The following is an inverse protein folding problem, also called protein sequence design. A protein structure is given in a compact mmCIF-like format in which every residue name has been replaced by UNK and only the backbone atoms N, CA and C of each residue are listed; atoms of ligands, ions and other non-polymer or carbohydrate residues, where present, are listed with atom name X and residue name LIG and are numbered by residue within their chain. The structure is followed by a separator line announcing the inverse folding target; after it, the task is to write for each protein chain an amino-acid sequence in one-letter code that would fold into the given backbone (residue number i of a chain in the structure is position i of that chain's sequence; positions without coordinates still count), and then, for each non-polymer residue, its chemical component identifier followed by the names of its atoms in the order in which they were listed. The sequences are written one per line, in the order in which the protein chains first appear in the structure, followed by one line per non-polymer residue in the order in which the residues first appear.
data_IF_762712084537
#
_entry.id   IF_762712084537
#
_cell.length_a   1.000
_cell.length_b   1.000
_cell.length_c   1.000
_cell.angle_alpha   90.00
_cell.angle_beta   90.00
_cell.angle_gamma   90.00
#
_symmetry.space_group_name_H-M   'P 1'
#
loop_
_entity.id
_entity.type
_entity.pdbx_description
1 polymer ?
#
# COMPACT_ATOMS: atom_id res chain seq x y z
N UNK A 1 -22.28 -27.19 48.50
CA UNK A 1 -20.94 -28.13 48.23
C UNK A 1 -21.03 -27.99 46.87
N UNK A 2 -20.90 -27.13 45.25
CA UNK A 2 -19.32 -26.50 45.77
C UNK A 2 -18.93 -27.37 44.79
N UNK A 3 -17.76 -27.20 43.08
CA UNK A 3 -17.45 -26.32 42.67
C UNK A 3 -16.96 -27.05 40.97
N UNK A 4 -16.90 -26.49 40.15
CA UNK A 4 -16.24 -26.51 38.98
C UNK A 4 -16.87 -27.61 37.88
N UNK A 5 -17.58 -27.40 36.67
CA UNK A 5 -17.52 -28.07 35.82
C UNK A 5 -16.97 -26.87 34.61
N UNK A 6 -16.86 -25.21 35.11
CA UNK A 6 -16.54 -24.38 34.07
C UNK A 6 -14.73 -24.69 33.93
N UNK A 7 -14.60 -25.11 32.75
CA UNK A 7 -13.60 -24.82 32.26
C UNK A 7 -13.76 -25.88 30.85
N UNK A 8 -14.55 -25.62 29.95
CA UNK A 8 -14.00 -26.12 28.41
C UNK A 8 -12.94 -25.44 28.11
N UNK A 9 -11.55 -25.96 27.55
CA UNK A 9 -10.52 -24.85 27.55
C UNK A 9 -10.65 -23.97 26.50
N UNK A 10 -10.42 -22.50 26.42
CA UNK A 10 -10.53 -21.16 26.06
C UNK A 10 -9.16 -21.50 25.09
N UNK A 11 -9.07 -22.45 24.98
CA UNK A 11 -7.80 -22.79 23.74
C UNK A 11 -8.28 -22.96 21.77
N UNK A 12 -9.56 -22.41 21.95
CA UNK A 12 -10.22 -22.40 20.65
C UNK A 12 -9.98 -20.71 20.50
N UNK A 13 -9.64 -20.09 21.12
CA UNK A 13 -10.04 -18.17 21.16
C UNK A 13 -9.10 -18.07 20.78
N UNK A 14 -8.87 -18.09 19.00
CA UNK A 14 -8.28 -17.44 17.63
C UNK A 14 -7.13 -16.98 17.73
N UNK A 15 -6.11 -17.88 17.69
CA UNK A 15 -5.20 -17.86 17.64
C UNK A 15 -4.54 -17.31 15.86
N UNK A 16 -5.18 -17.08 15.01
CA UNK A 16 -5.33 -16.85 13.75
C UNK A 16 -4.45 -15.28 13.80
N UNK A 17 -3.33 -15.51 13.51
CA UNK A 17 -2.32 -14.60 12.65
C UNK A 17 -3.12 -13.98 11.60
N UNK A 18 -4.21 -12.93 11.80
CA UNK A 18 -4.36 -12.22 10.72
C UNK A 18 -3.42 -11.34 10.76
N UNK A 19 -3.37 -10.27 9.72
CA UNK A 19 -2.54 -9.43 10.14
C UNK A 19 -3.60 -8.25 10.73
N UNK A 20 -2.51 -7.89 12.19
CA UNK A 20 -3.36 -6.98 12.62
C UNK A 20 -3.99 -5.75 11.49
N UNK A 21 -5.78 -5.71 11.33
CA UNK A 21 -5.99 -4.79 11.02
C UNK A 21 -5.29 -2.86 10.77
N UNK A 22 -5.23 -3.16 11.77
CA UNK A 22 -4.43 -1.60 11.60
C UNK A 22 -2.78 -1.77 11.30
N UNK A 23 -2.06 -2.80 11.46
CA UNK A 23 -0.43 -2.27 10.80
C UNK A 23 -0.88 -2.93 8.58
N UNK A 24 -1.65 -3.32 8.43
CA UNK A 24 -2.22 -3.29 6.89
C UNK A 24 -3.10 -1.73 6.77
N UNK A 25 -3.65 -1.32 7.48
CA UNK A 25 -4.25 0.26 7.34
C UNK A 25 -2.92 1.24 7.12
N UNK A 26 -1.94 0.81 8.39
CA UNK A 26 -1.08 2.15 8.22
C UNK A 26 0.03 2.11 7.52
N UNK A 27 -0.10 0.44 6.96
CA UNK A 27 1.03 0.61 6.01
C UNK A 27 0.54 0.78 4.77
N UNK A 28 -0.72 0.53 4.17
CA UNK A 28 -1.32 0.91 3.18
C UNK A 28 -1.66 2.48 2.67
N UNK A 29 -1.88 3.34 4.16
CA UNK A 29 -1.94 4.64 4.41
C UNK A 29 -0.77 5.31 3.90
N UNK A 30 0.62 4.57 4.21
CA UNK A 30 1.79 5.36 4.24
C UNK A 30 2.36 4.98 2.59
N UNK A 31 1.82 4.05 1.86
CA UNK A 31 2.20 3.96 0.63
C UNK A 31 1.15 4.67 -0.32
N UNK A 32 0.11 4.88 0.04
CA UNK A 32 -0.22 5.62 -0.79
C UNK A 32 -0.20 7.16 -0.43
N UNK A 33 -0.02 7.40 0.28
CA UNK A 33 0.49 8.93 0.38
C UNK A 33 1.45 9.31 -0.14
N UNK A 34 2.77 8.33 0.26
CA UNK A 34 3.86 8.37 -0.75
C UNK A 34 3.40 8.29 -2.26
N UNK A 35 3.00 7.60 -2.47
CA UNK A 35 2.62 7.45 -3.86
C UNK A 35 2.25 8.87 -4.71
N UNK A 36 1.42 9.36 -3.85
CA UNK A 36 0.30 10.69 -4.41
C UNK A 36 1.24 11.63 -4.00
N UNK A 37 1.62 11.77 -3.28
CA UNK A 37 2.42 13.01 -3.01
C UNK A 37 3.92 13.11 -4.18
N UNK A 38 4.17 11.92 -4.40
CA UNK A 38 5.17 11.37 -5.43
C UNK A 38 4.35 12.58 -7.02
N UNK A 39 3.51 11.82 -6.98
CA UNK A 39 3.09 11.98 -8.53
C UNK A 39 2.37 13.60 -8.27
N UNK A 40 2.26 14.18 -7.31
CA UNK A 40 1.43 15.75 -6.73
C UNK A 40 2.91 16.35 -7.59
N UNK A 41 4.30 15.63 -6.78
CA UNK A 41 5.61 16.61 -6.93
C UNK A 41 5.66 16.36 -8.79
N UNK A 42 5.27 15.47 -9.45
CA UNK A 42 5.90 15.36 -10.64
C UNK A 42 4.42 16.08 -11.96
N UNK A 43 3.87 16.67 -11.05
CA UNK A 43 2.57 17.29 -11.76
C UNK A 43 2.70 18.67 -11.38
N UNK A 44 2.79 19.29 -10.39
CA UNK A 44 3.77 20.76 -9.82
C UNK A 44 5.28 20.86 -10.67
N UNK A 45 6.02 19.94 -10.86
CA UNK A 45 7.25 20.02 -11.17
C UNK A 45 7.04 20.67 -13.23
N UNK A 46 5.91 19.57 -13.44
CA UNK A 46 5.93 19.62 -15.18
C UNK A 46 4.87 20.39 -15.64
N UNK A 47 3.79 20.57 -14.93
CA UNK A 47 2.69 21.47 -15.37
C UNK A 47 2.86 22.72 -14.58
N UNK A 48 3.12 23.08 -12.87
CA UNK A 48 3.16 24.06 -12.08
C UNK A 48 3.89 24.58 -12.33
N UNK A 49 5.47 24.49 -12.46
CA UNK A 49 6.15 25.49 -12.80
C UNK A 49 6.11 26.04 -14.26
N UNK A 50 5.82 25.83 -15.41
CA UNK A 50 6.01 26.06 -16.31
C UNK A 50 4.52 27.15 -16.64
N UNK A 51 3.72 26.40 -15.89
CA UNK A 51 2.30 27.34 -15.53
C UNK A 51 2.82 29.27 -14.68
N UNK A 52 3.20 29.10 -14.23
CA UNK A 52 3.92 29.94 -12.98
C UNK A 52 4.92 30.80 -13.59
N UNK A 53 5.32 30.00 -14.86
CA UNK A 53 6.51 31.05 -15.63
C UNK A 53 6.03 31.80 -17.29
N UNK A 54 5.38 31.24 -17.42
CA UNK A 54 4.41 31.47 -18.75
C UNK A 54 2.95 31.67 -18.69
N UNK A 55 2.53 32.12 -17.45
CA UNK A 55 1.50 33.02 -17.06
C UNK A 55 0.17 31.81 -17.60
N UNK A 56 0.47 30.85 -17.43
CA UNK A 56 -0.85 29.95 -18.14
C UNK A 56 -1.77 29.70 -16.71
N UNK A 57 -2.90 29.29 -17.05
CA UNK A 57 -4.37 29.51 -16.63
C UNK A 57 -4.28 28.51 -15.09
N UNK A 58 -3.60 29.24 -14.06
CA UNK A 58 -3.49 28.68 -12.39
C UNK A 58 -4.82 27.44 -12.32
N UNK A 59 -5.92 28.19 -12.86
CA UNK A 59 -6.94 27.38 -12.41
C UNK A 59 -7.42 25.99 -13.10
N UNK A 60 -6.28 25.78 -14.12
CA UNK A 60 -5.54 24.49 -14.82
C UNK A 60 -5.00 23.47 -14.36
N UNK A 61 -4.19 23.94 -13.23
CA UNK A 61 -3.15 23.35 -12.74
C UNK A 61 -4.06 22.66 -11.54
N UNK A 62 -4.52 23.72 -10.49
CA UNK A 62 -5.25 23.26 -9.45
C UNK A 62 -6.35 21.77 -10.04
N UNK A 63 -7.35 22.73 -10.78
CA UNK A 63 -7.85 21.43 -11.61
C UNK A 63 -7.34 19.43 -11.34
N UNK A 64 -6.35 19.84 -12.56
CA UNK A 64 -5.26 18.78 -12.74
C UNK A 64 -4.70 18.40 -11.21
N UNK A 65 -4.25 18.85 -10.37
CA UNK A 65 -4.18 18.50 -9.17
C UNK A 65 -5.37 17.85 -8.11
N UNK A 66 -6.53 18.33 -8.23
CA UNK A 66 -7.63 17.88 -7.95
C UNK A 66 -7.71 16.32 -7.96
N UNK A 67 -8.00 16.34 -9.61
CA UNK A 67 -8.00 14.99 -10.53
C UNK A 67 -6.98 14.01 -9.98
N UNK A 68 -5.79 14.80 -10.35
CA UNK A 68 -4.88 13.34 -9.61
C UNK A 68 -4.80 13.20 -8.05
N UNK A 69 -5.29 13.86 -7.03
CA UNK A 69 -5.38 13.39 -5.97
C UNK A 69 -6.83 12.54 -5.53
N UNK A 70 -7.83 12.89 -6.17
CA UNK A 70 -9.38 12.01 -5.97
C UNK A 70 -8.87 10.76 -7.14
N UNK A 71 -8.62 10.69 -8.25
CA UNK A 71 -8.21 9.28 -8.85
C UNK A 71 -6.75 8.40 -8.26
N UNK A 72 -6.37 9.21 -7.70
CA UNK A 72 -4.97 8.35 -7.25
C UNK A 72 -5.47 7.92 -5.60
N UNK A 73 -5.94 8.46 -5.08
CA UNK A 73 -6.75 7.80 -3.75
C UNK A 73 -7.81 7.03 -4.35
N UNK A 74 -8.59 7.01 -5.49
CA UNK A 74 -9.68 5.92 -5.71
C UNK A 74 -8.95 4.57 -6.37
N UNK A 75 -8.27 4.88 -6.69
CA UNK A 75 -7.40 3.70 -7.36
C UNK A 75 -6.73 2.92 -6.18
N UNK A 76 -5.78 3.89 -5.44
CA UNK A 76 -5.58 2.99 -3.79
C UNK A 76 -6.12 1.97 -3.25
N UNK A 77 -7.40 2.47 -3.13
CA UNK A 77 -8.76 2.02 -2.54
C UNK A 77 -8.94 0.80 -3.77
N UNK A 78 -9.34 0.80 -4.80
CA UNK A 78 -10.08 -0.05 -5.33
C UNK A 78 -9.74 -1.25 -6.06
N UNK A 79 -7.67 -0.58 -6.36
CA UNK A 79 -7.33 -1.76 -6.54
C UNK A 79 -5.82 -2.19 -5.61
N UNK A 80 -5.25 -1.26 -5.10
CA UNK A 80 -3.95 -1.28 -3.97
C UNK A 80 -4.30 -1.68 -3.15
N UNK A 81 -5.40 -1.87 -2.42
CA UNK A 81 -5.74 -2.55 -1.20
C UNK A 81 -6.51 -3.70 -1.56
N UNK A 82 -7.41 -4.13 -2.17
CA UNK A 82 -7.16 -5.58 -2.70
C UNK A 82 -6.14 -6.51 -2.91
N UNK A 83 -5.52 -5.80 -3.55
CA UNK A 83 -4.05 -6.56 -4.12
C UNK A 83 -3.19 -6.42 -2.76
N UNK A 84 -3.07 -5.56 -2.05
CA UNK A 84 -2.15 -5.33 -0.73
C UNK A 84 -2.59 -6.46 0.28
N UNK A 85 -3.88 -6.91 -0.01
CA UNK A 85 -4.99 -7.64 1.11
C UNK A 85 -4.28 -9.39 0.57
N UNK A 86 -4.61 -9.45 -0.97
CA UNK A 86 -4.55 -10.97 -1.65
C UNK A 86 -2.88 -11.27 -1.11
N UNK A 87 -1.88 -10.37 -1.24
CA UNK A 87 -0.36 -10.27 -1.68
C UNK A 87 -0.16 -10.72 0.32
N UNK A 88 -0.51 -10.33 1.10
CA UNK A 88 -0.82 -10.37 2.49
C UNK A 88 -0.88 -11.89 2.65
N UNK A 89 -2.16 -12.39 2.30
CA UNK A 89 -2.65 -13.66 2.40
C UNK A 89 -1.65 -14.80 1.75
N UNK A 90 -0.85 -14.47 0.46
CA UNK A 90 -0.26 -15.59 0.11
C UNK A 90 1.46 -15.72 0.45
N UNK A 91 1.68 -14.40 1.17
CA UNK A 91 2.74 -14.27 1.44
C UNK A 91 2.88 -14.78 3.38
N UNK A 92 1.57 -15.24 3.83
CA UNK A 92 1.65 -16.12 5.21
C UNK A 92 2.90 -16.76 5.81
N UNK A 93 2.49 -17.96 4.84
CA UNK A 93 3.90 -18.94 5.47
C UNK A 93 5.09 -18.43 4.99
N UNK A 94 5.39 -17.55 4.78
CA UNK A 94 7.06 -16.85 4.64
C UNK A 94 7.68 -15.85 5.56
N UNK A 95 8.03 -16.60 6.41
CA UNK A 95 8.90 -15.90 7.79
C UNK A 95 9.66 -14.49 7.83
N UNK A 96 10.35 -15.28 6.18
CA UNK A 96 11.17 -13.91 6.00
C UNK A 96 10.66 -12.45 5.32
N UNK A 97 11.20 -11.46 6.67
CA UNK A 97 10.49 -10.22 6.24
C UNK A 97 10.68 -9.58 4.52
N UNK A 98 12.23 -9.53 4.49
CA UNK A 98 12.57 -9.62 3.09
C UNK A 98 11.83 -9.53 2.08
N UNK A 99 11.46 -11.20 1.74
CA UNK A 99 10.69 -11.41 0.44
C UNK A 99 9.40 -10.45 0.72
N UNK A 100 8.54 -10.20 1.84
CA UNK A 100 7.69 -9.48 1.62
C UNK A 100 7.79 -7.96 0.99
N UNK A 101 9.19 -7.44 1.69
CA UNK A 101 9.29 -6.11 1.35
C UNK A 101 9.67 -6.08 -0.28
N UNK A 102 10.19 -7.10 -1.38
CA UNK A 102 10.24 -7.73 -2.37
C UNK A 102 9.27 -7.93 -3.52
N UNK A 103 8.32 -8.67 -2.66
CA UNK A 103 7.23 -9.06 -3.04
C UNK A 103 6.37 -7.32 -3.61
N UNK A 104 6.04 -6.86 -2.00
CA UNK A 104 5.41 -5.55 -2.15
C UNK A 104 6.14 -4.57 -3.25
N UNK A 105 7.19 -5.05 -3.99
CA UNK A 105 7.51 -3.90 -4.72
C UNK A 105 7.40 -3.99 -6.05
N UNK A 106 7.41 -6.00 -6.02
CA UNK A 106 7.64 -6.51 -7.88
C UNK A 106 5.86 -6.48 -8.23
N UNK A 107 5.24 -7.20 -7.60
CA UNK A 107 3.83 -7.43 -7.79
C UNK A 107 2.97 -6.10 -7.97
N UNK A 108 2.92 -4.82 -7.24
CA UNK A 108 2.57 -3.61 -7.88
C UNK A 108 2.83 -3.47 -8.97
N UNK A 109 3.86 -2.73 -9.20
CA UNK A 109 4.96 -2.34 -10.26
C UNK A 109 4.02 -2.93 -11.47
N UNK A 110 4.40 -4.50 -11.59
CA UNK A 110 4.12 -5.30 -13.04
C UNK A 110 2.57 -5.59 -13.04
N UNK A 111 1.79 -5.47 -11.72
CA UNK A 111 -0.04 -5.05 -11.64
C UNK A 111 0.32 -4.09 -12.44
N UNK A 112 0.28 -3.00 -12.33
CA UNK A 112 0.22 -1.40 -12.72
C UNK A 112 0.65 -1.11 -13.89
N UNK A 113 2.06 -1.72 -14.24
CA UNK A 113 2.63 -1.76 -15.82
C UNK A 113 1.27 -3.10 -16.40
N UNK A 114 0.76 -4.08 -16.07
CA UNK A 114 0.28 -4.20 -17.55
C UNK A 114 -1.18 -4.08 -17.33
N UNK A 115 -1.71 -3.28 -16.48
CA UNK A 115 -2.95 -2.72 -16.28
C UNK A 115 -2.82 -1.56 -17.21
N UNK A 116 -1.89 -0.75 -17.25
CA UNK A 116 -1.30 0.71 -17.62
C UNK A 116 -1.17 0.51 -19.29
N UNK A 117 -0.52 -0.99 -19.48
CA UNK A 117 -0.25 -1.35 -21.17
C UNK A 117 -1.34 -1.32 -21.61
N UNK A 118 -2.57 -2.52 -20.77
CA UNK A 118 -3.90 -2.65 -21.63
C UNK A 118 -5.19 -2.00 -21.93
N UNK A 119 -4.56 -0.36 -20.66
CA UNK A 119 -5.00 0.88 -20.21
C UNK A 119 -4.15 1.70 -22.19
N UNK A 120 -3.90 0.93 -22.80
CA UNK A 120 -3.02 1.57 -24.29
C UNK A 120 -2.04 2.90 -23.54
N UNK A 121 -1.27 2.70 -22.48
CA UNK A 121 -0.35 3.37 -21.79
C UNK A 121 1.15 2.68 -22.35
N UNK A 122 0.81 1.64 -23.50
CA UNK A 122 2.21 1.41 -24.09
C UNK A 122 2.90 -0.39 -23.19
N UNK A 123 3.38 -1.14 -24.09
CA UNK A 123 4.16 -2.22 -23.36
C UNK A 123 5.68 -2.46 -23.48
N UNK A 124 6.13 -0.62 -23.64
CA UNK A 124 7.95 -0.82 -23.58
C UNK A 124 8.14 -1.30 -22.13
N UNK A 125 9.43 -1.66 -21.83
CA UNK A 125 9.82 -1.97 -20.65
C UNK A 125 9.96 -0.46 -19.95
N UNK A 126 10.75 1.08 -20.97
CA UNK A 126 10.85 2.00 -19.81
C UNK A 126 9.84 2.23 -19.64
N UNK A 127 8.87 2.11 -19.80
CA UNK A 127 7.45 2.21 -19.02
C UNK A 127 6.95 1.95 -17.46
N UNK A 128 8.05 0.88 -17.40
CA UNK A 128 8.06 0.67 -15.97
C UNK A 128 8.40 1.64 -14.89
N UNK A 129 9.76 1.83 -15.25
CA UNK A 129 9.86 3.33 -14.51
C UNK A 129 8.71 4.45 -13.71
N UNK A 130 7.36 4.83 -14.55
CA UNK A 130 6.75 5.45 -13.77
C UNK A 130 6.08 4.43 -12.96
N UNK A 131 6.14 3.26 -13.37
CA UNK A 131 4.70 2.17 -12.25
C UNK A 131 5.78 1.75 -11.27
N UNK A 132 7.52 1.78 -11.29
CA UNK A 132 8.17 1.10 -10.44
C UNK A 132 7.92 2.31 -9.06
N UNK A 133 7.74 3.29 -8.83
CA UNK A 133 6.81 4.23 -7.79
C UNK A 133 6.31 3.56 -6.87
N UNK A 134 5.52 3.48 -7.79
CA UNK A 134 4.10 2.57 -6.91
C UNK A 134 4.80 1.64 -6.30
N UNK A 135 5.50 0.03 -6.99
CA UNK A 135 6.17 -0.67 -6.29
C UNK A 135 6.63 -0.22 -5.14
N UNK A 136 7.79 0.94 -4.98
CA UNK A 136 8.71 1.83 -4.21
C UNK A 136 8.04 2.15 -2.94
N UNK A 137 6.78 2.82 -3.23
CA UNK A 137 6.12 3.26 -2.19
C UNK A 137 5.12 2.24 -1.42
N UNK A 138 4.73 0.87 -1.94
CA UNK A 138 4.31 -0.09 -1.73
C UNK A 138 5.14 -1.05 -0.57
N UNK A 139 6.71 -1.04 -1.29
CA UNK A 139 7.32 -1.65 -0.50
C UNK A 139 8.05 -0.85 1.01
N UNK A 140 7.98 0.62 0.29
CA UNK A 140 8.13 1.38 1.86
C UNK A 140 7.24 1.46 3.10
N UNK A 141 5.99 1.40 2.74
CA UNK A 141 4.41 1.17 3.53
C UNK A 141 4.63 -0.59 4.13
N UNK A 142 5.30 -2.11 3.27
CA UNK A 142 5.53 -2.85 3.90
C UNK A 142 6.81 -2.97 5.34
N UNK A 143 7.88 -1.73 4.25
CA UNK A 143 9.12 -1.67 5.19
C UNK A 143 8.66 -1.21 6.54
N UNK A 144 7.74 -0.16 6.60
CA UNK A 144 7.77 0.90 7.82
C UNK A 144 6.72 0.24 9.05
N UNK A 145 5.54 -0.75 8.29
CA UNK A 145 5.22 -1.40 9.36
C UNK A 145 6.10 -2.88 10.09
N UNK A 146 7.38 -3.16 9.66
CA UNK A 146 7.84 -4.13 9.83
C UNK A 146 8.20 -4.73 11.46
N UNK A 147 7.90 -3.67 12.11
CA UNK A 147 8.40 -3.70 14.02
C UNK A 147 6.93 -3.99 14.60
N UNK A 148 5.81 -3.54 13.59
CA UNK A 148 4.67 -3.23 14.24
C UNK A 148 4.09 -4.89 14.38
N UNK A 149 4.87 -5.78 13.50
CA UNK A 149 4.22 -7.04 13.33
C UNK A 149 4.82 -8.27 14.77
N UNK A 150 6.06 -7.31 15.70
CA UNK A 150 6.58 -8.30 16.80
C UNK A 150 6.00 -8.13 17.91
N UNK A 151 4.98 -7.00 18.29
CA UNK A 151 4.38 -6.60 19.23
C UNK A 151 3.00 -7.31 20.32
N UNK A 152 2.71 -8.00 19.59
CA UNK A 152 1.89 -9.65 19.90
C UNK A 152 1.98 -10.28 20.61
N UNK A 153 3.23 -10.08 21.36
CA UNK A 153 3.24 -11.37 22.52
C UNK A 153 2.47 -10.89 23.53
N UNK A 154 1.34 -11.88 24.04
CA UNK A 154 0.44 -11.75 24.60
C UNK A 154 0.82 -12.05 26.16
N UNK A 155 1.17 -10.99 26.86
CA UNK A 155 1.80 -11.38 28.25
C UNK A 155 0.81 -12.25 29.07
N UNK A 156 1.08 -12.78 29.81
CA UNK A 156 0.23 -14.39 30.53
C UNK A 156 0.28 -13.38 31.85
N UNK A 157 -1.42 -13.23 32.33
CA UNK A 157 -1.47 -13.16 33.78
C UNK A 157 -0.59 -13.86 34.44
N UNK A 158 0.16 -12.87 35.61
CA UNK A 158 1.02 -13.47 36.47
C UNK A 158 -0.22 -13.85 37.70
#
# INVERSE_FOLDING_TARGET
MALRDSARPQADRSNRVVLDAYGFIKGWLIATSLWVGALLLVVAVYFGVPAAWNGTDAGHVWGLLGIAIFYSFGVALVFAAPLAWVLAYVLRPVGNQWVHIVAFFFVPTLTFWVLGSVLNFGWQPVMLIPWATVGVAAAIGRWAIRRDALFSSATPPA
#
